data_IF_300050630032
#
_entry.id   IF_300050630032
#
_cell.length_a   1.000
_cell.length_b   1.000
_cell.length_c   1.000
_cell.angle_alpha   90.00
_cell.angle_beta   90.00
_cell.angle_gamma   90.00
#
_symmetry.space_group_name_H-M   'P 1'
#
loop_
_entity.id
_entity.type
_entity.pdbx_description
1 polymer ?
#
# COMPACT_ATOMS: atom_id res chain seq x y z
N UNK A 1 -16.37 5.65 -2.54
CA UNK A 1 -15.54 5.33 -3.79
C UNK A 1 -14.16 4.79 -2.71
N UNK A 2 -13.61 3.39 -3.43
CA UNK A 2 -12.89 2.83 -2.72
C UNK A 2 -11.17 3.05 -3.33
N UNK A 3 -10.78 2.91 -2.84
CA UNK A 3 -9.13 2.83 -3.05
C UNK A 3 -8.21 1.97 -2.19
N UNK A 4 -7.51 1.50 -3.72
CA UNK A 4 -6.48 0.44 -2.93
C UNK A 4 -4.92 1.54 -2.72
N UNK A 5 -4.47 1.48 -1.20
CA UNK A 5 -3.12 2.16 -0.89
C UNK A 5 -2.39 1.12 -0.47
N UNK A 6 -1.29 1.23 -1.26
CA UNK A 6 0.05 0.40 -1.45
C UNK A 6 0.74 1.45 -0.24
N UNK A 7 1.23 0.18 0.73
CA UNK A 7 2.43 0.79 1.30
C UNK A 7 3.70 0.45 0.80
N UNK A 8 4.93 1.44 0.29
CA UNK A 8 6.01 0.70 -0.15
C UNK A 8 7.11 1.88 0.66
N UNK A 9 8.44 0.71 0.44
CA UNK A 9 9.68 1.28 0.95
C UNK A 9 10.18 2.85 -0.04
N UNK A 10 10.66 3.51 0.33
CA UNK A 10 11.64 4.53 -0.04
C UNK A 10 12.85 4.76 0.15
N UNK A 11 13.70 5.09 -1.19
CA UNK A 11 14.96 5.28 -0.90
C UNK A 11 15.40 6.58 -0.28
N UNK A 12 14.54 7.56 -0.24
CA UNK A 12 14.32 9.18 0.67
C UNK A 12 13.36 9.58 1.51
N UNK A 13 13.37 8.43 2.23
CA UNK A 13 12.46 8.70 3.79
C UNK A 13 12.92 10.21 4.28
N UNK A 14 11.91 10.42 5.17
CA UNK A 14 11.47 11.81 5.96
C UNK A 14 12.43 11.48 6.70
N UNK A 15 14.17 12.45 6.40
CA UNK A 15 14.99 12.38 8.24
C UNK A 15 14.75 13.04 9.00
N UNK A 16 13.62 14.36 8.91
CA UNK A 16 13.64 15.40 9.99
C UNK A 16 12.04 14.71 11.05
N UNK A 17 11.46 14.22 10.75
CA UNK A 17 10.14 13.42 11.26
C UNK A 17 10.64 12.83 12.68
N UNK A 18 10.08 13.95 13.86
CA UNK A 18 10.20 13.82 15.47
C UNK A 18 9.28 12.74 16.02
N UNK A 19 8.13 12.61 15.56
CA UNK A 19 6.83 11.95 16.09
C UNK A 19 6.09 11.12 14.77
N UNK A 20 6.86 9.65 14.37
CA UNK A 20 6.43 9.10 13.65
C UNK A 20 4.44 8.92 13.93
N UNK A 21 3.87 9.32 13.32
CA UNK A 21 2.49 8.54 13.64
C UNK A 21 2.34 7.13 14.20
N UNK A 22 1.58 6.88 14.92
CA UNK A 22 1.68 5.23 15.42
C UNK A 22 0.76 4.66 14.74
N UNK A 23 1.31 3.33 14.04
CA UNK A 23 -0.30 2.65 13.29
C UNK A 23 -0.89 1.92 13.79
N UNK A 24 -1.20 1.76 14.87
CA UNK A 24 -2.43 1.50 15.55
C UNK A 24 -3.33 2.41 16.02
N UNK A 25 -2.71 3.84 16.52
CA UNK A 25 -3.49 5.19 16.21
C UNK A 25 -4.47 5.51 14.61
N UNK A 26 -3.80 5.28 13.80
CA UNK A 26 -3.56 5.46 12.58
C UNK A 26 -5.25 4.37 12.22
N UNK A 27 -4.76 3.40 12.39
CA UNK A 27 -6.20 2.10 12.48
C UNK A 27 -7.28 1.91 13.12
N UNK A 28 -6.93 2.45 14.38
CA UNK A 28 -7.83 2.83 15.38
C UNK A 28 -8.54 4.00 14.74
N UNK A 29 -8.14 5.26 14.05
CA UNK A 29 -9.19 6.60 13.56
C UNK A 29 -9.87 5.91 11.99
N UNK A 30 -9.15 5.46 11.44
CA UNK A 30 -9.65 4.77 10.15
C UNK A 30 -10.71 4.13 10.55
N UNK A 31 -10.65 2.82 11.06
CA UNK A 31 -11.87 1.88 11.47
C UNK A 31 -12.68 2.57 12.22
N UNK A 32 -12.58 3.21 13.55
CA UNK A 32 -13.83 3.96 13.87
C UNK A 32 -14.46 4.80 12.89
N UNK A 33 -14.15 5.41 12.16
CA UNK A 33 -14.47 6.28 10.66
C UNK A 33 -15.19 5.56 10.08
N UNK A 34 -15.08 3.81 9.91
CA UNK A 34 -16.00 3.39 9.18
C UNK A 34 -15.08 3.36 7.98
N UNK A 35 -14.02 3.66 7.41
CA UNK A 35 -13.20 4.22 6.46
C UNK A 35 -12.35 3.17 5.82
N UNK A 36 -12.46 1.96 6.79
CA UNK A 36 -11.14 1.09 6.62
C UNK A 36 -11.85 -0.40 6.27
N UNK A 37 -11.59 -1.13 5.35
CA UNK A 37 -12.38 -2.35 4.70
C UNK A 37 -11.64 -3.35 5.20
N UNK A 38 -10.25 -3.63 4.62
CA UNK A 38 -9.41 -4.59 4.78
C UNK A 38 -7.51 -4.28 4.68
N UNK A 39 -7.14 -4.97 4.83
CA UNK A 39 -5.63 -4.62 4.83
C UNK A 39 -4.59 -5.53 5.12
N UNK A 40 -3.29 -5.54 4.81
CA UNK A 40 -2.29 -6.44 5.59
C UNK A 40 -0.64 -6.30 5.14
N UNK A 41 0.06 -6.43 6.25
CA UNK A 41 1.10 -6.18 5.77
C UNK A 41 1.60 -7.56 5.13
N UNK A 42 2.61 -7.55 3.89
CA UNK A 42 3.69 -8.46 3.34
C UNK A 42 4.72 -9.16 3.63
N UNK A 43 4.72 -10.28 3.52
CA UNK A 43 6.32 -11.02 4.28
C UNK A 43 7.21 -10.20 3.08
N UNK A 44 8.49 -10.12 3.53
CA UNK A 44 9.44 -9.45 3.13
C UNK A 44 9.94 -9.82 1.33
N UNK A 45 10.25 -8.90 0.45
CA UNK A 45 10.28 -9.11 -0.96
C UNK A 45 10.89 -10.47 -1.49
N UNK A 46 11.81 -11.00 -0.47
CA UNK A 46 12.27 -12.38 -0.74
C UNK A 46 11.78 -13.18 -0.50
N UNK A 47 10.80 -13.27 -0.49
CA UNK A 47 9.21 -14.43 -0.07
C UNK A 47 8.38 -14.11 -1.27
N UNK A 48 8.87 -13.02 -2.25
CA UNK A 48 7.86 -13.18 -3.41
C UNK A 48 8.28 -14.22 -4.76
N UNK A 49 6.98 -14.50 -5.19
CA UNK A 49 7.05 -15.20 -6.38
C UNK A 49 6.08 -14.58 -7.35
N UNK A 50 7.11 -14.80 -8.43
CA UNK A 50 6.34 -13.89 -9.56
C UNK A 50 6.17 -15.48 -10.95
N UNK A 51 5.05 -15.34 -11.57
CA UNK A 51 4.48 -16.29 -12.25
C UNK A 51 4.05 -15.40 -13.44
N UNK A 52 4.18 -16.04 -14.62
CA UNK A 52 4.31 -15.57 -16.02
C UNK A 52 3.77 -17.14 -17.26
N UNK A 53 3.22 -16.58 -17.75
CA UNK A 53 3.21 -17.46 -18.96
C UNK A 53 3.36 -16.62 -20.50
N UNK A 54 4.04 -17.39 -20.91
CA UNK A 54 4.71 -17.33 -22.42
C UNK A 54 5.02 -18.07 -23.31
N UNK A 55 3.88 -17.83 -24.37
CA UNK A 55 4.27 -18.91 -25.69
C UNK A 55 3.69 -20.01 -24.84
N UNK A 56 2.71 -20.12 -23.97
CA UNK A 56 1.86 -21.29 -23.36
C UNK A 56 2.72 -21.80 -22.39
N UNK A 57 4.11 -21.30 -21.62
CA UNK A 57 4.99 -22.05 -20.99
C UNK A 57 4.86 -21.20 -19.67
N UNK A 58 5.21 -22.08 -18.51
CA UNK A 58 4.43 -21.27 -17.11
C UNK A 58 5.87 -21.03 -16.97
N UNK A 59 6.32 -19.70 -16.53
CA UNK A 59 7.41 -19.34 -15.96
C UNK A 59 7.29 -18.78 -14.60
N UNK A 60 8.28 -19.65 -13.54
CA UNK A 60 7.88 -18.89 -11.86
C UNK A 60 9.49 -18.73 -11.57
N UNK A 61 9.22 -17.73 -11.36
CA UNK A 61 10.62 -17.09 -10.74
C UNK A 61 10.70 -16.37 -9.06
N UNK A 62 11.57 -16.55 -8.61
CA UNK A 62 11.54 -16.14 -7.02
C UNK A 62 12.12 -14.96 -6.87
N UNK A 63 11.40 -14.22 -6.14
CA UNK A 63 11.63 -12.74 -6.15
C UNK A 63 10.42 -11.97 -7.05
N UNK A 64 10.11 -10.47 -6.58
CA UNK A 64 9.24 -9.53 -7.05
C UNK A 64 9.64 -9.62 -8.79
N UNK A 65 8.71 -9.27 -9.32
CA UNK A 65 8.28 -9.24 -10.84
C UNK A 65 9.09 -8.17 -11.47
N UNK A 66 9.07 -6.89 -10.99
CA UNK A 66 10.37 -6.01 -10.94
C UNK A 66 11.90 -5.77 -9.98
N UNK A 67 12.98 -5.30 -10.67
CA UNK A 67 13.93 -4.95 -9.75
C UNK A 67 14.08 -3.73 -8.89
N UNK A 68 13.07 -3.19 -9.00
CA UNK A 68 12.93 -1.87 -8.50
C UNK A 68 13.56 -1.59 -7.22
N UNK A 69 14.00 -0.42 -6.64
CA UNK A 69 14.48 -0.54 -5.30
C UNK A 69 13.28 0.08 -3.96
N UNK A 70 11.92 -0.15 -4.34
CA UNK A 70 10.54 0.74 -3.98
C UNK A 70 10.33 -0.86 -3.96
N UNK A 71 9.52 -1.00 -2.57
CA UNK A 71 9.12 -2.58 -2.36
C UNK A 71 7.80 -2.40 -1.88
N UNK A 72 6.68 -2.91 -2.46
CA UNK A 72 5.09 -2.99 -1.59
C UNK A 72 5.17 -3.96 -0.83
N UNK A 73 5.57 -3.10 0.85
CA UNK A 73 5.54 -3.57 1.85
C UNK A 73 4.13 -4.31 2.53
N UNK A 74 2.90 -3.80 2.10
CA UNK A 74 1.63 -4.04 2.69
C UNK A 74 0.56 -3.48 1.37
N UNK A 75 -0.67 -3.54 2.24
CA UNK A 75 -1.41 -3.04 1.48
C UNK A 75 -2.92 -2.40 2.63
N UNK A 76 -4.01 -1.41 1.99
CA UNK A 76 -4.98 -0.99 2.52
C UNK A 76 -6.14 -1.14 1.28
N UNK A 77 -7.04 -1.28 1.83
CA UNK A 77 -8.24 -0.81 1.15
C UNK A 77 -9.41 0.18 2.27
N UNK A 78 -9.52 1.35 1.66
CA UNK A 78 -10.51 2.34 1.89
C UNK A 78 -10.85 2.57 1.28
N UNK A 79 -12.26 3.26 2.08
CA UNK A 79 -13.82 3.21 1.44
C UNK A 79 -13.80 4.70 2.19
N UNK A 80 -13.48 5.65 1.07
CA UNK A 80 -13.66 7.20 0.95
C UNK A 80 -14.91 7.85 0.18
N UNK A 81 -15.08 9.40 0.92
CA UNK A 81 -16.07 9.74 -0.09
C UNK A 81 -15.29 10.35 -1.53
N UNK A 82 -14.00 10.79 -1.36
CA UNK A 82 -13.12 11.49 -2.69
C UNK A 82 -11.79 11.11 -2.22
N UNK A 83 -10.59 11.62 -3.02
CA UNK A 83 -9.39 11.24 -3.25
C UNK A 83 -9.55 12.46 -2.12
N UNK A 84 -9.65 13.36 -1.64
CA UNK A 84 -9.29 14.37 -0.92
C UNK A 84 -9.22 14.03 0.62
N UNK A 85 -10.37 12.99 1.15
CA UNK A 85 -10.67 12.10 1.60
C UNK A 85 -9.64 11.29 2.48
N UNK A 86 -9.04 9.93 0.65
CA UNK A 86 -8.20 9.27 0.99
C UNK A 86 -6.57 9.95 0.93
N UNK A 87 -6.41 10.65 0.45
CA UNK A 87 -5.01 11.37 0.93
C UNK A 87 -4.51 12.09 2.27
N UNK A 88 -5.89 12.81 2.97
CA UNK A 88 -6.17 12.82 4.35
C UNK A 88 -5.81 11.77 5.12
N UNK A 89 -6.32 10.39 4.79
CA UNK A 89 -6.11 9.42 5.74
C UNK A 89 -4.71 9.07 5.62
N UNK A 90 -4.58 8.90 4.41
CA UNK A 90 -2.68 8.43 4.05
C UNK A 90 -2.06 9.25 4.51
N UNK A 91 -2.12 10.69 4.65
CA UNK A 91 -0.72 11.36 5.14
C UNK A 91 -0.83 11.38 6.91
N UNK A 92 -1.67 10.59 7.42
CA UNK A 92 -1.56 10.26 8.77
C UNK A 92 -0.88 8.89 9.13
N UNK A 93 -1.02 8.20 8.13
CA UNK A 93 0.12 6.90 8.19
C UNK A 93 1.28 7.02 8.47
N UNK A 94 2.27 6.41 9.40
CA UNK A 94 3.51 6.56 9.27
C UNK A 94 4.40 5.99 8.30
N UNK A 95 4.05 5.45 7.76
CA UNK A 95 4.91 5.11 6.25
C UNK A 95 4.64 6.29 5.37
N UNK A 96 3.71 7.56 5.22
CA UNK A 96 3.72 8.52 4.76
C UNK A 96 5.21 9.58 4.69
N UNK A 97 5.89 9.06 5.84
CA UNK A 97 7.31 9.59 6.50
C UNK A 97 8.19 8.68 5.92
N UNK A 98 8.00 7.38 6.27
CA UNK A 98 9.70 6.63 6.02
C UNK A 98 9.57 6.01 4.71
N UNK A 99 8.22 5.90 4.30
CA UNK A 99 8.44 5.31 2.93
C UNK A 99 7.84 5.94 2.12
N UNK A 100 6.69 5.64 1.11
CA UNK A 100 5.35 6.36 0.18
C UNK A 100 3.80 5.43 0.21
N UNK A 101 2.99 6.18 0.05
CA UNK A 101 1.66 5.61 -0.19
C UNK A 101 1.49 5.57 -1.18
N UNK A 102 0.91 4.54 -2.45
CA UNK A 102 0.55 4.90 -3.65
C UNK A 102 -1.38 4.86 -3.55
N UNK A 103 -2.07 6.00 -4.03
CA UNK A 103 -3.77 5.50 -3.64
C UNK A 103 -4.14 5.64 -5.00
N UNK A 104 -4.81 4.23 -5.38
CA UNK A 104 -5.45 4.21 -6.95
C UNK A 104 -7.11 3.66 -6.48
N UNK A 105 -7.61 4.31 -6.97
CA UNK A 105 -9.32 4.62 -7.24
C UNK A 105 -9.46 2.97 -7.97
N UNK A 106 -10.47 2.31 -7.25
CA UNK A 106 -10.61 1.19 -8.00
C UNK A 106 -11.55 2.00 -9.19
N UNK A 107 -11.55 0.64 -9.86
CA UNK A 107 -12.22 0.91 -11.34
C UNK A 107 -13.34 -0.85 -11.32
N UNK A 108 -14.46 -0.80 -10.74
CA UNK A 108 -14.77 -2.04 -10.54
C UNK A 108 -15.34 -2.54 -12.26
N UNK A 109 -15.44 -3.80 -12.45
CA UNK A 109 -15.39 -4.07 -13.90
C UNK A 109 -17.25 -4.34 -13.80
N UNK A 110 -17.21 -3.65 -15.05
CA UNK A 110 -18.52 -3.75 -15.74
C UNK A 110 -19.29 -2.37 -15.32
N UNK A 111 -18.82 -1.14 -14.80
CA UNK A 111 -18.93 0.24 -14.92
C UNK A 111 -18.56 1.07 -15.93
#
# INVERSE_FOLDING_TARGET
>A
MKYMMFVATDLEPDAGSDTPDDLTTWFADVNGRGKYVTGDRLRPVEDATTVRVRAGELLITDGPFTESREWIAGFDILDCEDLDEAIEIASKHPMARFGRLELRPFWPIGD
#
